data_IF_411901324585
#
_entry.id   IF_411901324585
#
_cell.length_a   1.000
_cell.length_b   1.000
_cell.length_c   1.000
_cell.angle_alpha   90.00
_cell.angle_beta   90.00
_cell.angle_gamma   90.00
#
_symmetry.space_group_name_H-M   'P 1'
#
loop_
_entity.id
_entity.type
_entity.pdbx_description
1 polymer ?
#
# COMPACT_ATOMS: atom_id res chain seq x y z
N UNK A 1 15.23 1.88 15.33
CA UNK A 1 13.97 2.33 15.42
C UNK A 1 12.71 1.39 14.77
N UNK A 2 12.18 0.44 15.29
CA UNK A 2 11.04 0.12 14.70
C UNK A 2 10.63 0.13 13.44
N UNK A 3 10.15 -0.37 12.61
CA UNK A 3 9.86 -0.28 11.11
C UNK A 3 8.52 0.46 11.17
N UNK A 4 8.00 1.05 10.60
CA UNK A 4 6.79 2.06 10.31
C UNK A 4 6.14 0.64 9.13
N UNK A 5 5.27 0.23 9.93
CA UNK A 5 4.10 -0.74 8.70
C UNK A 5 3.06 -0.37 8.69
N UNK A 6 2.85 0.08 7.06
CA UNK A 6 1.90 0.59 6.17
C UNK A 6 1.01 0.12 5.30
N UNK A 7 0.15 -0.24 5.53
CA UNK A 7 -0.59 -1.02 4.57
C UNK A 7 -1.57 -0.07 3.94
N UNK A 8 -1.72 -0.49 1.98
CA UNK A 8 -2.59 0.42 1.20
C UNK A 8 -3.39 -0.48 0.90
N UNK A 9 -4.47 -0.09 1.51
CA UNK A 9 -5.91 -0.80 1.24
C UNK A 9 -7.21 0.10 0.77
N UNK A 10 -8.06 -0.88 -0.27
CA UNK A 10 -8.98 0.08 -1.53
C UNK A 10 -10.27 -1.32 -1.44
N UNK A 11 -11.45 -0.59 -1.64
CA UNK A 11 -12.79 -1.37 -1.46
C UNK A 11 -12.77 -1.92 -3.01
N UNK A 12 -12.27 -1.03 -3.55
CA UNK A 12 -12.48 -1.13 -5.28
C UNK A 12 -11.16 -2.12 -5.90
N UNK A 13 -11.75 -2.64 -6.94
CA UNK A 13 -10.35 -3.04 -7.89
C UNK A 13 -9.47 -1.86 -8.97
N UNK A 14 -8.75 -1.91 -9.29
CA UNK A 14 -8.04 -0.99 -9.82
C UNK A 14 -7.90 0.47 -9.79
N UNK A 15 -8.00 0.98 -8.39
CA UNK A 15 -7.38 1.90 -7.94
C UNK A 15 -5.77 2.65 -7.53
N UNK A 16 -5.64 1.60 -7.98
CA UNK A 16 -4.05 2.07 -8.31
C UNK A 16 -3.03 1.92 -7.15
N UNK A 17 -3.57 0.95 -5.66
CA UNK A 17 -2.66 0.77 -4.45
C UNK A 17 -1.50 -0.18 -4.85
N UNK A 18 -1.31 -0.61 -5.75
CA UNK A 18 0.16 -1.50 -6.00
C UNK A 18 1.08 -0.61 -6.39
N UNK A 19 0.38 0.34 -7.63
CA UNK A 19 0.92 1.45 -8.49
C UNK A 19 1.66 2.46 -7.58
N UNK A 20 0.93 2.86 -6.37
CA UNK A 20 1.31 3.17 -5.21
C UNK A 20 2.00 3.35 -4.49
N UNK A 21 1.92 2.32 -4.18
CA UNK A 21 3.00 1.31 -2.98
C UNK A 21 4.36 1.04 -3.69
N UNK A 22 4.23 0.32 -4.75
CA UNK A 22 5.63 0.24 -5.57
C UNK A 22 6.38 1.75 -5.63
N UNK A 23 5.65 2.74 -6.62
CA UNK A 23 6.30 4.09 -6.45
C UNK A 23 6.61 4.79 -4.96
N UNK A 24 6.08 4.60 -4.11
CA UNK A 24 5.89 5.01 -2.85
C UNK A 24 7.18 4.27 -2.35
N UNK A 25 7.41 3.48 -2.32
CA UNK A 25 8.46 2.45 -1.88
C UNK A 25 9.47 2.52 -2.66
N UNK A 26 10.39 2.97 -3.65
CA UNK A 26 10.98 3.70 -4.37
C UNK A 26 11.44 5.36 -4.14
N UNK A 27 10.40 5.75 -3.43
CA UNK A 27 10.59 7.05 -3.46
C UNK A 27 11.32 7.37 -1.78
N UNK A 28 10.93 6.35 -1.21
CA UNK A 28 11.39 6.31 0.25
C UNK A 28 12.90 5.78 0.43
N UNK A 29 13.12 4.84 -0.77
CA UNK A 29 14.80 4.38 -0.89
C UNK A 29 15.41 5.24 -1.57
N UNK A 30 14.92 6.27 -2.24
CA UNK A 30 15.95 7.11 -2.91
C UNK A 30 15.84 8.47 -1.73
N UNK A 31 15.28 8.30 -0.72
CA UNK A 31 15.62 9.31 0.35
C UNK A 31 16.42 8.68 1.35
N UNK A 32 16.62 7.09 1.16
CA UNK A 32 17.50 6.64 2.00
C UNK A 32 16.95 5.77 3.19
N UNK A 33 15.81 5.81 3.13
CA UNK A 33 15.03 5.06 3.91
C UNK A 33 14.96 3.42 3.59
N UNK A 34 15.60 2.71 4.21
CA UNK A 34 15.52 1.01 4.52
C UNK A 34 14.05 0.00 4.01
N UNK A 35 13.50 0.38 2.99
CA UNK A 35 12.11 -0.09 2.45
C UNK A 35 11.97 -1.13 2.07
N UNK A 36 11.27 -2.46 2.34
CA UNK A 36 10.37 -3.75 2.21
C UNK A 36 9.07 -2.94 1.69
N UNK A 37 8.57 -3.39 0.23
CA UNK A 37 7.55 -3.63 -0.37
C UNK A 37 7.29 -5.26 -0.27
N UNK A 38 6.28 -5.35 0.32
CA UNK A 38 5.83 -6.75 0.99
C UNK A 38 4.41 -6.94 -0.40
N UNK A 39 4.11 -7.97 -0.81
CA UNK A 39 2.98 -8.53 -1.59
C UNK A 39 2.32 -9.32 -0.93
N UNK A 40 0.90 -8.56 -0.15
CA UNK A 40 0.35 -9.57 0.01
C UNK A 40 -1.09 -10.21 -0.92
N UNK A 41 -0.97 -9.59 -2.17
CA UNK A 41 -2.42 -9.96 -2.94
C UNK A 41 -1.68 -11.63 -3.80
N UNK A 42 -3.03 -11.82 -3.14
CA UNK A 42 -2.60 -13.33 -4.42
C UNK A 42 -3.12 -13.48 -5.03
N UNK A 43 -2.96 -12.42 -6.11
CA UNK A 43 -2.41 -12.62 -7.94
C UNK A 43 -1.32 -12.23 -7.81
N UNK A 44 -0.50 -11.92 -6.98
CA UNK A 44 1.09 -11.56 -7.35
C UNK A 44 1.54 -10.16 -7.79
N UNK A 45 0.34 -9.22 -7.73
CA UNK A 45 0.39 -7.87 -8.43
C UNK A 45 2.17 -7.33 -8.92
N UNK A 46 2.68 -7.41 -7.66
CA UNK A 46 4.32 -7.06 -7.92
C UNK A 46 5.09 -7.11 -8.60
N UNK A 47 4.90 -9.25 -8.42
CA UNK A 47 6.02 -9.82 -9.06
C UNK A 47 5.34 -9.63 -10.72
N UNK A 48 4.19 -9.63 -11.29
CA UNK A 48 3.65 -9.51 -12.87
C UNK A 48 4.41 -8.18 -12.83
N UNK A 49 4.37 -6.77 -12.05
CA UNK A 49 4.47 -5.55 -12.53
C UNK A 49 5.77 -5.41 -12.89
N UNK A 50 6.93 -6.41 -12.07
CA UNK A 50 8.04 -6.32 -12.68
C UNK A 50 9.23 -6.96 -13.07
N UNK A 51 8.39 -8.33 -13.31
CA UNK A 51 9.07 -9.42 -13.78
C UNK A 51 9.00 -9.57 -15.44
N UNK A 52 10.38 -9.59 -16.16
CA UNK A 52 10.69 -9.30 -17.11
C UNK A 52 10.31 -10.48 -18.33
N UNK A 53 10.61 -11.75 -17.82
CA UNK A 53 10.26 -12.90 -18.21
C UNK A 53 9.35 -13.84 -17.07
N UNK A 54 8.29 -14.32 -17.71
CA UNK A 54 7.22 -15.39 -16.68
C UNK A 54 7.87 -16.05 -15.92
N UNK A 55 9.08 -16.47 -15.21
CA UNK A 55 9.82 -16.78 -13.93
C UNK A 55 8.78 -16.04 -12.19
N UNK A 56 8.19 -16.55 -12.60
CA UNK A 56 7.27 -16.55 -10.48
C UNK A 56 8.50 -16.74 -9.69
N UNK A 57 8.78 -15.64 -9.18
CA UNK A 57 9.36 -15.41 -8.20
C UNK A 57 9.58 -16.28 -6.65
N UNK A 58 10.50 -17.01 -6.12
CA UNK A 58 10.04 -17.74 -4.74
C UNK A 58 9.78 -16.01 -4.12
N UNK A 59 8.64 -16.35 -3.01
CA UNK A 59 8.07 -15.43 -1.80
C UNK A 59 8.14 -16.45 -0.70
N UNK A 60 6.70 -15.11 -0.27
CA UNK A 60 6.23 -15.01 1.01
C UNK A 60 5.65 -16.70 0.93
N UNK A 61 4.56 -17.29 0.08
CA UNK A 61 4.55 -18.38 0.04
C UNK A 61 5.26 -19.54 0.60
N UNK A 62 6.70 -19.35 -0.44
CA UNK A 62 7.74 -20.79 -0.21
C UNK A 62 8.15 -19.87 1.44
N UNK A 63 8.58 -19.35 1.90
CA UNK A 63 8.84 -19.61 3.69
C UNK A 63 7.29 -19.62 4.70
N UNK A 64 6.14 -19.34 3.80
CA UNK A 64 5.37 -20.13 5.28
C UNK A 64 5.08 -21.47 4.73
N UNK A 65 5.10 -22.00 3.60
CA UNK A 65 4.92 -23.54 3.09
C UNK A 65 5.76 -24.29 3.40
N UNK A 66 6.68 -23.68 2.48
CA UNK A 66 8.19 -24.70 2.86
C UNK A 66 9.27 -24.28 3.23
N UNK A 67 9.40 -23.57 4.78
CA UNK A 67 10.30 -23.04 5.29
C UNK A 67 11.41 -22.55 5.07
N UNK A 68 11.26 -22.05 3.57
CA UNK A 68 12.18 -21.57 3.08
C UNK A 68 12.66 -20.23 4.04
N UNK A 69 14.10 -19.41 4.30
CA UNK A 69 14.08 -18.50 4.95
C UNK A 69 14.04 -17.24 4.78
N UNK A 70 13.41 -16.18 5.00
CA UNK A 70 13.19 -14.53 4.95
C UNK A 70 13.95 -14.42 3.86
N UNK A 71 15.44 -14.32 4.35
CA UNK A 71 16.69 -13.91 3.18
C UNK A 71 16.89 -14.52 2.26
N UNK A 72 16.35 -15.64 1.58
CA UNK A 72 16.26 -16.09 0.43
C UNK A 72 15.56 -15.86 -0.06
N UNK A 73 13.92 -14.99 0.29
CA UNK A 73 12.88 -15.10 -0.31
C UNK A 73 12.89 -13.41 -0.79
N UNK A 74 13.28 -12.71 0.03
CA UNK A 74 13.43 -11.18 -0.02
C UNK A 74 14.45 -10.92 -1.39
N UNK A 75 14.06 -10.16 -2.17
CA UNK A 75 14.81 -9.48 -2.96
C UNK A 75 15.25 -8.47 -3.00
N UNK A 76 16.66 -7.89 -3.01
CA UNK A 76 17.42 -6.74 -2.96
C UNK A 76 17.19 -6.14 -4.37
N UNK A 77 16.99 -5.07 -4.62
CA UNK A 77 17.08 -4.53 -5.73
C UNK A 77 18.03 -3.69 -6.26
N UNK A 78 18.16 -3.63 -7.37
CA UNK A 78 19.12 -2.60 -8.32
C UNK A 78 19.02 -1.25 -7.41
N UNK A 79 18.36 -0.69 -6.78
CA UNK A 79 18.30 0.52 -6.02
C UNK A 79 18.19 0.37 -4.52
N UNK A 80 19.61 0.75 -4.34
CA UNK A 80 19.72 0.36 -2.78
C UNK A 80 18.94 1.44 -1.67
N UNK A 81 18.97 0.78 -0.50
CA UNK A 81 17.37 0.69 0.27
C UNK A 81 16.01 0.28 -0.16
N UNK A 82 16.13 -0.60 -1.32
CA UNK A 82 14.68 -0.91 -1.79
C UNK A 82 14.86 -2.80 -1.40
N UNK A 83 13.75 -3.30 -1.02
CA UNK A 83 13.77 -4.74 -0.83
C UNK A 83 12.68 -5.32 -1.53
N UNK A 84 12.26 -6.18 -1.69
CA UNK A 84 11.44 -6.80 -2.48
C UNK A 84 10.68 -8.05 -1.85
N UNK A 85 9.58 -8.46 -0.54
CA UNK A 85 9.07 -9.88 -0.45
C UNK A 85 7.87 -9.71 -1.67
N UNK A 86 7.72 -11.10 -2.73
CA UNK A 86 6.78 -10.96 -3.40
C UNK A 86 5.61 -11.97 -2.98
N UNK A 87 4.53 -12.58 -3.01
CA UNK A 87 3.86 -13.27 -2.93
C UNK A 87 4.56 -14.51 -2.79
N UNK A 88 5.27 -14.76 -4.05
CA UNK A 88 5.80 -16.01 -4.70
C UNK A 88 5.21 -17.24 -5.62
N UNK A 89 5.37 -18.76 -5.47
CA UNK A 89 4.46 -19.38 -6.70
C UNK A 89 3.47 -19.58 -5.66
N UNK A 90 1.59 -19.53 -6.38
CA UNK A 90 0.94 -20.18 -5.71
C UNK A 90 -0.16 -20.44 -7.11
N UNK A 91 -0.53 -21.86 -6.92
CA UNK A 91 -1.71 -22.17 -7.71
C UNK A 91 -3.11 -21.11 -7.26
N UNK A 92 -3.92 -21.02 -8.47
CA UNK A 92 -4.91 -20.15 -8.47
C UNK A 92 -6.31 -21.06 -7.39
N UNK A 93 -6.03 -22.38 -7.62
CA UNK A 93 -6.62 -23.41 -6.54
C UNK A 93 -6.35 -23.18 -5.10
N UNK A 94 -5.32 -22.91 -4.92
CA UNK A 94 -4.60 -22.31 -3.56
C UNK A 94 -4.91 -21.02 -2.99
N UNK A 95 -5.92 -20.10 -3.30
CA UNK A 95 -6.43 -18.76 -3.18
C UNK A 95 -6.78 -18.54 -2.24
N UNK A 96 -8.00 -19.36 -1.96
CA UNK A 96 -8.82 -19.52 -0.64
C UNK A 96 -8.04 -20.03 0.96
N UNK A 97 -7.27 -20.88 0.68
CA UNK A 97 -6.26 -21.36 1.55
C UNK A 97 -5.35 -20.40 1.83
N UNK A 98 -4.86 -19.39 1.32
CA UNK A 98 -3.53 -18.40 1.81
C UNK A 98 -4.35 -17.48 2.00
N UNK A 99 -5.44 -17.22 1.77
CA UNK A 99 -6.25 -16.25 2.45
C UNK A 99 -6.73 -16.51 3.85
N UNK A 100 -7.15 -17.51 3.98
CA UNK A 100 -7.96 -18.12 5.19
C UNK A 100 -6.38 -18.16 6.25
N UNK A 101 -5.39 -18.83 5.65
CA UNK A 101 -4.36 -18.85 6.64
C UNK A 101 -3.90 -17.41 7.24
N UNK A 102 -3.28 -16.52 6.55
CA UNK A 102 -3.50 -15.30 7.00
C UNK A 102 -4.47 -14.67 7.79
N UNK A 103 -5.68 -14.75 7.51
CA UNK A 103 -6.66 -14.36 8.14
C UNK A 103 -6.59 -15.12 9.85
N UNK A 104 -6.80 -16.24 10.22
CA UNK A 104 -6.88 -16.92 10.88
C UNK A 104 -5.46 -17.72 11.74
N UNK A 105 -4.47 -17.14 10.97
CA UNK A 105 -3.19 -17.10 12.26
C UNK A 105 -2.09 -16.63 12.37
N UNK A 106 -1.15 -16.49 13.01
CA UNK A 106 -0.41 -15.37 13.82
C UNK A 106 0.70 -15.64 12.64
N UNK A 107 0.79 -16.20 11.29
CA UNK A 107 1.81 -16.52 9.98
C UNK A 107 2.24 -14.84 9.60
N UNK A 108 1.40 -14.11 9.47
CA UNK A 108 1.96 -12.88 9.06
C UNK A 108 2.52 -12.11 10.01
N UNK A 109 1.94 -11.74 11.70
CA UNK A 109 2.71 -11.28 12.67
C UNK A 109 3.67 -11.28 12.65
N UNK A 110 3.76 -13.12 12.90
CA UNK A 110 5.16 -13.63 13.19
C UNK A 110 6.35 -13.24 12.21
N UNK A 111 5.85 -13.44 10.77
CA UNK A 111 6.97 -12.51 9.69
C UNK A 111 7.24 -11.33 9.82
N UNK A 112 6.13 -10.55 9.79
CA UNK A 112 6.81 -8.73 10.17
C UNK A 112 7.07 -8.48 11.83
N UNK A 113 7.33 -9.28 12.56
CA UNK A 113 8.04 -8.92 13.95
C UNK A 113 9.77 -9.96 13.91
N UNK A 114 9.75 -10.94 12.70
CA UNK A 114 11.33 -10.87 12.62
C UNK A 114 11.83 -9.92 11.57
N UNK A 115 10.71 -8.96 10.67
CA UNK A 115 11.43 -8.12 9.88
C UNK A 115 11.28 -6.71 10.76
N UNK A 116 10.95 -5.98 11.38
CA UNK A 116 10.51 -4.85 12.08
C UNK A 116 11.55 -3.89 12.65
N UNK A 117 12.85 -4.90 12.83
CA UNK A 117 14.29 -3.94 13.09
C UNK A 117 15.25 -4.05 11.76
N UNK A 118 14.53 -4.41 11.01
CA UNK A 118 15.76 -4.43 10.00
C UNK A 118 15.59 -3.37 8.87
N UNK A 119 14.45 -2.89 8.90
CA UNK A 119 13.65 -1.79 7.51
C UNK A 119 13.24 -0.64 8.25
N UNK A 120 13.21 0.78 7.84
CA UNK A 120 12.29 1.89 8.19
C UNK A 120 10.86 2.08 7.68
N UNK A 121 11.11 1.56 7.00
CA UNK A 121 9.65 1.58 6.00
C UNK A 121 8.96 -0.10 5.72
N UNK A 122 8.16 -0.63 6.26
CA UNK A 122 7.34 -1.95 5.96
C UNK A 122 5.72 -1.47 4.73
N UNK A 123 6.07 -1.58 3.60
CA UNK A 123 4.59 -1.25 2.76
C UNK A 123 3.76 -2.57 2.35
N UNK A 124 2.59 -3.09 3.02
CA UNK A 124 2.03 -4.11 2.53
C UNK A 124 1.21 -3.49 1.63
N UNK A 125 1.15 -4.31 -0.31
CA UNK A 125 0.16 -4.57 -1.04
C UNK A 125 -0.57 -5.64 -1.04
N UNK A 126 -1.64 -4.45 -0.25
CA UNK A 126 -2.95 -5.59 -0.44
C UNK A 126 -4.05 -5.81 -1.43
N UNK A 127 -4.87 -7.09 -1.88
CA UNK A 127 -5.82 -7.32 -2.89
C UNK A 127 -6.95 -6.10 -2.60
N UNK A 128 -7.55 -6.02 -4.03
CA UNK A 128 -8.68 -5.09 -4.07
C UNK A 128 -9.84 -5.95 -2.90
N UNK A 129 -10.48 -4.97 -2.67
CA UNK A 129 -11.80 -5.41 -1.51
C UNK A 129 -11.78 -5.34 -0.40
N UNK A 130 -12.26 -5.85 0.66
CA UNK A 130 -12.21 -5.24 2.42
C UNK A 130 -12.39 -6.97 2.62
N UNK A 131 -11.80 -8.33 2.31
CA UNK A 131 -11.42 -9.29 2.82
C UNK A 131 -10.52 -9.81 3.82
N UNK A 132 -10.44 -11.34 3.70
CA UNK A 132 -9.71 -11.87 4.82
C UNK A 132 -8.09 -11.30 4.88
N UNK A 133 -7.36 -11.12 3.59
CA UNK A 133 -5.96 -10.80 3.57
C UNK A 133 -5.81 -9.32 3.65
N UNK A 134 -6.90 -8.31 3.63
CA UNK A 134 -6.91 -6.22 3.77
C UNK A 134 -7.04 -7.19 5.22
N UNK A 135 -7.79 -7.43 5.83
CA UNK A 135 -7.95 -7.49 7.33
C UNK A 135 -7.19 -7.95 8.35
N UNK A 136 -6.31 -9.04 7.53
CA UNK A 136 -5.12 -9.49 8.42
C UNK A 136 -4.28 -8.88 8.50
N UNK A 137 -3.77 -7.75 7.27
CA UNK A 137 -2.70 -6.37 6.65
C UNK A 137 -3.09 -5.68 7.46
N UNK A 138 -4.22 -5.23 7.86
CA UNK A 138 -4.96 -4.13 8.72
C UNK A 138 -4.62 -4.54 10.33
N UNK A 139 -4.81 -5.74 10.80
CA UNK A 139 -4.36 -6.16 12.19
C UNK A 139 -3.02 -5.97 12.55
N UNK A 140 -2.03 -6.51 11.67
CA UNK A 140 -0.51 -6.50 11.88
C UNK A 140 -0.07 -5.20 11.74
N UNK A 141 -0.20 -4.30 10.89
CA UNK A 141 -0.24 -2.82 10.53
C UNK A 141 -0.18 -1.79 11.86
N UNK A 142 0.54 -0.98 11.56
CA UNK A 142 0.45 0.52 12.34
C UNK A 142 -0.26 1.46 12.18
N UNK A 143 -0.34 1.51 10.54
CA UNK A 143 -0.55 2.76 9.78
C UNK A 143 -1.53 2.24 8.51
N UNK A 144 -2.15 2.69 8.16
CA UNK A 144 -3.27 2.07 7.21
C UNK A 144 -3.14 4.02 6.25
N UNK A 145 -2.88 3.51 4.65
CA UNK A 145 -3.53 4.67 3.41
C UNK A 145 -4.33 4.06 3.10
N UNK A 146 -5.65 4.91 2.85
CA UNK A 146 -7.16 4.20 1.46
C UNK A 146 -6.61 4.89 0.75
N UNK A 147 -6.48 4.16 -0.53
CA UNK A 147 -6.57 5.03 -1.76
C UNK A 147 -7.84 4.85 -2.26
N UNK A 148 -8.54 5.69 -2.91
CA UNK A 148 -9.75 6.20 -3.84
C UNK A 148 -9.26 6.94 -5.15
N UNK A 149 -10.32 6.34 -6.14
CA UNK A 149 -9.91 6.73 -7.16
C UNK A 149 -10.60 7.66 -7.31
N UNK A 150 -10.35 8.87 -8.51
CA UNK A 150 -11.21 10.52 -8.28
C UNK A 150 -12.37 10.09 -9.39
N UNK A 151 -13.11 9.22 -8.66
CA UNK A 151 -14.59 9.01 -9.22
C UNK A 151 -15.89 8.84 -8.64
N UNK A 152 -16.59 9.22 -9.05
CA UNK A 152 -17.77 9.07 -8.08
C UNK A 152 -18.43 8.49 -7.45
N UNK A 153 -18.54 6.61 -7.39
CA UNK A 153 -18.34 5.61 -7.31
C UNK A 153 -17.71 5.51 -5.91
N UNK A 154 -16.23 5.86 -5.98
CA UNK A 154 -15.38 6.32 -4.87
C UNK A 154 -15.73 6.51 -3.64
N UNK A 155 -16.49 7.68 -3.52
CA UNK A 155 -16.83 8.35 -2.14
C UNK A 155 -18.23 7.39 -1.53
N UNK A 156 -18.80 6.41 -2.53
CA UNK A 156 -19.53 5.26 -1.59
C UNK A 156 -18.06 4.27 -0.83
N UNK A 157 -17.67 4.06 -1.38
CA UNK A 157 -16.72 3.12 -1.33
C UNK A 157 -15.60 3.40 0.62
N UNK A 158 -15.52 4.68 -0.30
CA UNK A 158 -14.34 5.17 1.55
C UNK A 158 -15.60 4.92 3.12
N UNK A 159 -16.85 4.65 2.89
CA UNK A 159 -17.11 4.66 3.76
C UNK A 159 -17.22 3.52 4.38
N UNK A 160 -17.39 2.39 3.66
CA UNK A 160 -17.31 0.64 4.04
C UNK A 160 -15.66 0.69 4.26
N UNK A 161 -14.77 1.33 3.79
CA UNK A 161 -14.00 1.06 3.98
C UNK A 161 -13.07 1.50 5.31
N UNK A 162 -13.13 2.78 5.86
CA UNK A 162 -13.76 3.74 7.35
C UNK A 162 -14.39 2.83 8.26
N UNK A 163 -15.52 1.85 7.72
CA UNK A 163 -16.17 0.90 9.18
C UNK A 163 -14.92 -0.19 9.15
N UNK A 164 -14.81 -1.03 8.07
CA UNK A 164 -13.63 -1.65 8.26
C UNK A 164 -12.79 -1.30 9.10
N UNK A 165 -11.76 -0.08 8.66
CA UNK A 165 -10.88 0.27 9.88
C UNK A 165 -11.55 0.39 11.06
N UNK A 166 -12.34 1.13 11.82
CA UNK A 166 -12.86 1.02 12.98
C UNK A 166 -12.93 0.12 13.57
N UNK A 167 -13.88 -1.05 12.74
CA UNK A 167 -13.81 -2.35 12.93
C UNK A 167 -12.85 -3.27 13.98
N UNK A 168 -11.52 -3.18 12.94
CA UNK A 168 -10.11 -3.99 12.85
C UNK A 168 -9.71 -3.30 14.52
N UNK A 169 -9.65 -1.70 14.77
CA UNK A 169 -9.02 -0.59 15.65
C UNK A 169 -9.98 -1.20 17.11
N UNK A 170 -11.03 -1.82 17.05
CA UNK A 170 -12.08 -2.09 18.20
C UNK A 170 -12.15 -3.42 18.60
N UNK A 171 -11.35 -4.44 17.61
CA UNK A 171 -11.55 -5.61 18.11
C UNK A 171 -10.53 -6.22 17.65
N UNK A 172 -9.61 -6.20 16.99
CA UNK A 172 -8.25 -6.98 16.92
C UNK A 172 -6.96 -6.03 17.06
N UNK A 173 -6.54 -4.41 16.20
CA UNK A 173 -5.66 -3.93 16.47
C UNK A 173 -5.71 -2.62 17.17
N UNK A 174 -5.95 -2.48 17.96
CA UNK A 174 -6.19 -0.61 18.93
C UNK A 174 -5.56 0.86 18.39
N UNK A 175 -4.17 0.23 17.86
CA UNK A 175 -3.00 0.91 17.84
C UNK A 175 -3.17 1.16 15.97
N UNK A 176 -3.81 0.60 15.57
CA UNK A 176 -3.68 1.22 14.10
C UNK A 176 -4.26 2.71 13.84
N UNK A 177 -3.46 3.32 13.31
CA UNK A 177 -3.95 4.46 12.70
C UNK A 177 -4.36 4.90 11.28
N UNK A 178 -5.37 5.45 10.83
CA UNK A 178 -5.48 5.60 9.35
C UNK A 178 -4.38 7.21 9.17
N UNK A 179 -3.43 6.80 8.48
CA UNK A 179 -2.88 7.85 7.45
C UNK A 179 -3.47 8.91 6.92
N UNK A 180 -3.95 8.40 6.38
CA UNK A 180 -5.20 9.18 5.27
C UNK A 180 -5.32 8.41 3.90
N UNK A 181 -6.40 9.58 3.48
CA UNK A 181 -7.13 8.91 2.01
C UNK A 181 -6.38 9.52 1.02
N UNK A 182 -6.28 8.72 -0.06
CA UNK A 182 -4.96 9.17 -0.97
C UNK A 182 -5.69 9.10 -2.02
N UNK A 183 -5.68 9.97 -2.84
CA UNK A 183 -6.87 10.27 -4.24
C UNK A 183 -5.71 9.86 -5.23
N UNK A 184 -6.41 9.02 -6.11
CA UNK A 184 -5.40 8.27 -7.27
C UNK A 184 -6.43 8.82 -8.50
N UNK A 185 -5.40 8.67 -9.59
CA UNK A 185 -5.97 8.50 -11.00
C UNK A 185 -6.14 10.03 -11.39
N UNK A 186 -6.31 11.08 -10.26
CA UNK A 186 -6.92 12.33 -10.54
C UNK A 186 -6.37 12.59 -12.01
N UNK A 187 -7.24 12.65 -12.54
CA UNK A 187 -7.04 13.48 -13.93
C UNK A 187 -7.37 15.07 -14.70
N UNK A 188 -6.03 15.77 -14.51
CA UNK A 188 -5.95 17.25 -14.49
C UNK A 188 -6.19 17.55 -15.73
N UNK A 189 -7.06 16.91 -17.18
CA UNK A 189 -7.64 17.18 -17.89
C UNK A 189 -9.09 16.86 -18.07
N UNK A 190 -9.40 16.27 -16.98
CA UNK A 190 -10.98 16.11 -17.10
C UNK A 190 -11.75 16.90 -15.87
N UNK A 191 -12.36 17.73 -16.62
CA UNK A 191 -13.23 18.96 -15.51
C UNK A 191 -14.39 17.66 -14.37
N UNK A 192 -14.51 16.39 -14.61
CA UNK A 192 -15.18 15.89 -13.76
C UNK A 192 -14.48 14.92 -12.38
N UNK A 193 -13.05 14.67 -13.18
CA UNK A 193 -12.30 14.51 -12.04
C UNK A 193 -11.51 15.23 -10.78
N UNK A 194 -11.32 16.45 -11.62
CA UNK A 194 -10.90 17.75 -11.03
C UNK A 194 -12.37 18.25 -9.72
N UNK A 195 -13.48 17.90 -10.43
CA UNK A 195 -15.08 18.13 -9.41
C UNK A 195 -14.95 16.98 -8.39
N UNK A 196 -14.53 15.82 -8.84
CA UNK A 196 -14.68 14.43 -7.72
C UNK A 196 -13.34 14.77 -6.97
N UNK A 197 -11.98 14.97 -7.43
CA UNK A 197 -10.86 15.66 -6.42
C UNK A 197 -11.40 16.50 -5.39
N UNK A 198 -12.04 17.49 -5.91
CA UNK A 198 -12.55 18.96 -5.22
C UNK A 198 -13.41 18.48 -3.54
N UNK A 199 -14.00 17.75 -4.29
CA UNK A 199 -15.35 16.89 -3.72
C UNK A 199 -14.89 15.92 -2.17
N UNK A 200 -13.55 15.51 -2.71
CA UNK A 200 -13.17 14.60 -1.75
C UNK A 200 -12.78 15.15 -0.65
N UNK A 201 -11.64 16.15 -1.35
CA UNK A 201 -11.15 16.92 -0.16
C UNK A 201 -11.80 18.00 0.87
N UNK A 202 -13.20 18.44 -0.28
CA UNK A 202 -14.39 19.02 0.94
C UNK A 202 -14.69 18.46 1.85
N UNK A 203 -14.54 16.87 1.55
CA UNK A 203 -16.26 15.92 2.55
C UNK A 203 -15.15 14.98 3.53
N UNK A 204 -14.08 14.81 3.21
CA UNK A 204 -13.29 13.45 4.28
C UNK A 204 -12.27 14.81 4.72
N UNK A 205 -11.83 14.89 6.10
CA UNK A 205 -10.76 14.91 6.91
C UNK A 205 -9.99 13.95 6.45
N UNK A 206 -7.83 14.27 6.79
CA UNK A 206 -7.27 13.24 6.20
C UNK A 206 -6.74 13.22 4.94
N UNK A 207 -7.72 13.51 4.34
CA UNK A 207 -6.86 13.74 3.02
C UNK A 207 -5.72 13.93 2.67
N UNK A 208 -4.83 13.12 1.57
CA UNK A 208 -3.39 13.68 1.29
C UNK A 208 -3.73 14.82 0.74
N UNK A 209 -2.81 15.86 0.46
CA UNK A 209 -2.19 16.75 -0.48
C UNK A 209 -1.97 16.54 -1.71
N UNK A 210 -0.91 16.10 -1.73
CA UNK A 210 -0.44 14.90 -2.87
C UNK A 210 -1.25 13.79 -2.87
N UNK A 211 -1.15 13.47 -4.59
CA UNK A 211 -2.41 12.49 -5.23
C UNK A 211 -1.56 11.55 -6.42
N UNK A 212 -1.94 10.47 -6.61
CA UNK A 212 -1.75 10.31 -7.99
C UNK A 212 -2.19 10.45 -9.52
N UNK A 213 -1.94 11.19 -10.17
CA UNK A 213 -2.46 11.17 -11.47
C UNK A 213 -2.83 10.22 -12.24
N UNK A 214 -3.73 10.06 -13.46
CA UNK A 214 -4.27 9.64 -14.53
C UNK A 214 -2.83 9.92 -15.41
N UNK A 215 -1.88 8.65 -15.30
CA UNK A 215 -0.38 9.48 -16.58
C UNK A 215 -0.53 8.07 -17.34
N UNK A 216 -0.14 8.14 -18.52
CA UNK A 216 0.32 7.17 -19.36
C UNK A 216 1.47 5.65 -19.43
N UNK A 217 2.58 7.11 -18.55
CA UNK A 217 3.78 6.69 -17.65
C UNK A 217 3.74 5.34 -16.97
N UNK A 218 2.58 5.69 -16.45
CA UNK A 218 2.16 4.00 -15.65
C UNK A 218 1.92 2.91 -16.73
N UNK A 219 1.34 2.99 -17.43
CA UNK A 219 1.75 2.01 -18.75
C UNK A 219 2.54 1.28 -18.91
N UNK A 220 3.23 2.57 -19.67
CA UNK A 220 4.99 2.42 -20.39
C UNK A 220 5.47 1.28 -18.96
N UNK A 221 5.68 1.91 -17.64
CA UNK A 221 7.09 1.53 -16.85
C UNK A 221 5.69 0.02 -16.64
N UNK A 222 4.77 -0.62 -16.42
CA UNK A 222 4.04 -1.85 -16.46
C UNK A 222 4.98 -2.62 -17.34
N UNK A 223 4.39 -2.06 -19.18
CA UNK A 223 4.90 -2.99 -20.13
C UNK A 223 6.18 -3.47 -19.51
N UNK A 224 7.24 -2.01 -19.05
CA UNK A 224 8.48 -2.38 -19.54
C UNK A 224 9.03 -3.35 -17.99
N UNK A 225 8.08 -3.22 -17.53
CA UNK A 225 8.14 -4.25 -16.03
C UNK A 225 9.22 -3.71 -14.87
N UNK A 226 8.96 -2.26 -14.80
CA UNK A 226 9.98 -1.08 -13.95
C UNK A 226 9.19 0.27 -13.01
N UNK A 227 9.50 0.36 -12.00
CA UNK A 227 9.07 1.79 -11.16
C UNK A 227 8.90 3.24 -12.54
N UNK A 228 8.16 3.83 -12.08
CA UNK A 228 8.38 5.43 -13.33
C UNK A 228 9.63 5.40 -13.09
N UNK A 229 10.40 5.84 -11.75
CA UNK A 229 11.84 6.45 -12.21
C UNK A 229 12.74 5.57 -12.88
N UNK A 230 12.60 4.33 -13.05
CA UNK A 230 13.33 3.72 -13.99
C UNK A 230 13.25 3.51 -15.25
N UNK A 231 11.92 4.62 -15.88
CA UNK A 231 11.92 4.18 -17.52
C UNK A 231 13.10 5.45 -17.99
N UNK A 232 14.00 5.81 -17.49
CA UNK A 232 14.88 6.83 -18.03
C UNK A 232 14.20 8.10 -18.55
N UNK A 233 15.50 9.32 -18.31
CA UNK A 233 15.36 10.55 -19.00
C UNK A 233 15.42 11.56 -17.72
N UNK A 234 14.68 12.58 -17.73
CA UNK A 234 14.84 13.86 -16.68
C UNK A 234 13.53 13.27 -15.67
N UNK A 235 13.38 13.69 -14.49
CA UNK A 235 12.63 13.51 -13.21
C UNK A 235 11.08 14.27 -13.93
N UNK A 236 10.69 13.53 -13.55
CA UNK A 236 8.47 13.42 -14.67
C UNK A 236 7.94 14.26 -13.48
N UNK A 237 6.82 14.65 -13.50
CA UNK A 237 6.00 15.29 -12.67
C UNK A 237 5.18 14.14 -11.52
N UNK A 238 5.08 12.74 -12.29
CA UNK A 238 4.46 11.77 -11.73
C UNK A 238 6.02 11.50 -10.06
N UNK A 239 6.71 11.56 -10.92
CA UNK A 239 8.38 11.09 -9.58
C UNK A 239 8.28 11.63 -8.18
N UNK A 240 8.05 13.54 -9.11
CA UNK A 240 8.04 14.51 -8.18
C UNK A 240 7.22 14.32 -6.99
N UNK A 241 5.71 14.04 -7.63
CA UNK A 241 4.43 13.36 -6.63
C UNK A 241 4.77 12.78 -5.72
N UNK A 242 5.48 11.15 -6.33
CA UNK A 242 5.37 10.45 -5.24
C UNK A 242 6.65 10.87 -4.27
N UNK A 243 7.75 11.94 -4.20
CA UNK A 243 8.64 12.23 -3.63
C UNK A 243 7.95 13.21 -2.32
N UNK A 244 6.75 14.17 -3.00
CA UNK A 244 6.09 14.81 -2.12
C UNK A 244 4.78 13.79 -1.23
N UNK A 245 4.65 12.69 -1.77
CA UNK A 245 3.68 11.55 -1.19
C UNK A 245 4.26 11.24 0.51
N UNK A 246 5.65 10.66 -0.17
CA UNK A 246 6.58 10.23 0.66
C UNK A 246 6.78 11.44 1.85
N UNK A 247 7.38 12.27 1.57
CA UNK A 247 7.45 13.39 2.59
C UNK A 247 6.39 14.02 3.52
N UNK A 248 5.18 13.45 2.62
CA UNK A 248 3.99 14.18 3.56
C UNK A 248 3.37 12.75 4.43
N UNK A 249 4.15 11.77 3.95
CA UNK A 249 3.63 10.18 4.71
C UNK A 249 4.38 10.43 6.18
N UNK A 250 6.01 10.86 5.50
CA UNK A 250 6.98 11.08 7.17
C UNK A 250 6.20 12.34 7.85
N UNK A 251 6.01 13.03 7.35
CA UNK A 251 5.35 14.43 8.64
C UNK A 251 3.98 13.80 9.25
N UNK A 252 3.44 13.22 8.60
CA UNK A 252 2.47 12.48 9.17
C UNK A 252 2.57 11.43 10.43
N UNK A 253 3.15 10.22 10.15
CA UNK A 253 3.86 9.62 10.90
C UNK A 253 4.76 9.83 11.92
N UNK A 254 5.62 11.33 12.00
CA UNK A 254 6.35 11.82 13.00
C UNK A 254 4.95 12.45 14.26
N UNK A 255 4.33 12.96 13.31
CA UNK A 255 2.89 13.75 14.58
C UNK A 255 2.17 12.31 15.04
N UNK A 256 1.85 11.34 14.41
CA UNK A 256 1.38 10.41 15.07
C UNK A 256 1.17 9.35 15.79
N UNK A 257 3.01 9.01 15.68
CA UNK A 257 3.90 8.95 16.84
C UNK A 257 4.34 9.25 17.80
N UNK A 258 4.09 10.98 18.34
CA UNK A 258 4.61 12.10 19.13
C UNK A 258 2.92 12.20 20.05
N UNK A 259 2.12 11.34 19.33
CA UNK A 259 0.54 11.27 20.23
C UNK A 259 0.14 10.65 20.82
N UNK A 260 1.01 10.04 21.48
CA UNK A 260 0.53 9.17 22.50
C UNK A 260 -0.77 9.32 23.70
N UNK A 261 -1.43 9.33 23.09
CA UNK A 261 -3.05 9.65 24.05
C UNK A 261 -3.95 10.43 23.61
N UNK A 262 -4.78 10.85 22.24
CA UNK A 262 -5.05 11.39 21.93
C UNK A 262 -5.90 10.47 20.66
N UNK A 263 -7.10 9.92 20.79
CA UNK A 263 -8.38 9.28 20.47
C UNK A 263 -8.20 10.14 19.03
N UNK A 264 -8.12 9.70 17.67
CA UNK A 264 -8.19 10.63 16.46
C UNK A 264 -9.88 10.03 16.06
N UNK A 265 -10.65 10.83 16.38
CA UNK A 265 -11.74 10.99 16.16
C UNK A 265 -12.09 11.35 14.58
N UNK A 266 -11.86 10.41 13.77
CA UNK A 266 -11.96 10.50 12.55
C UNK A 266 -13.72 11.43 12.10
N UNK A 267 -14.08 12.15 12.31
CA UNK A 267 -15.33 12.71 11.89
C UNK A 267 -15.76 13.01 10.42
N UNK A 268 -16.53 11.97 10.14
CA UNK A 268 -17.64 12.23 8.50
C UNK A 268 -18.29 13.35 9.01
N UNK A 269 -17.73 14.74 8.51
CA UNK A 269 -18.46 15.49 7.66
C UNK A 269 -20.21 15.04 7.39
N UNK A 270 -21.21 15.00 7.97
CA UNK A 270 -22.31 14.61 6.85
C UNK A 270 -22.26 14.63 5.89
N UNK A 271 -22.69 14.05 4.96
CA UNK A 271 -23.51 13.87 3.32
C UNK A 271 -24.83 14.06 3.66
N UNK A 272 -25.53 14.82 3.76
CA UNK A 272 -27.13 15.34 3.64
C UNK A 272 -27.09 15.79 2.32
#
# INVERSE_FOLDING_TARGET
MSASIISFISAKGGTGKTTTALNLAVAFAEKGLKTLLFDLDPMGSIGFSLARNDREWEGFVEHILKKVPLEEVIIQTKLDNLYILSRGRMAPVDVCSYERLLFSSKVLSNTLYQLINDYDMILLDTPSGLGMVTTAALDTSGFAVVALQAEPLSLRSVSQTLALLERVQKTKNPNLKLLGLLPTMVDGGNPASKSIYHTIVQSFEGVFEAYTPRSALFLDASEKGVPVSFLGGPRTPEMKRFSMLASEIEARLEELKGTTGVQNEYSQRSLI
#
